data_IF_291959946307
#
_entry.id   IF_291959946307
#
_cell.length_a   1.000
_cell.length_b   1.000
_cell.length_c   1.000
_cell.angle_alpha   90.00
_cell.angle_beta   90.00
_cell.angle_gamma   90.00
#
_symmetry.space_group_name_H-M   'P 1'
#
loop_
_entity.id
_entity.type
_entity.pdbx_description
1 polymer ?
#
# COMPACT_ATOMS: atom_id res chain seq x y z
N UNK A 1 12.91 5.18 26.37
CA UNK A 1 12.38 3.53 26.60
C UNK A 1 12.21 2.97 25.29
N UNK A 2 13.00 1.70 24.95
CA UNK A 2 12.86 0.90 24.32
C UNK A 2 11.99 -0.37 23.98
N UNK A 3 11.56 0.38 22.74
CA UNK A 3 9.89 -0.80 22.31
C UNK A 3 11.06 -2.34 21.60
N UNK A 4 11.85 -2.94 22.58
CA UNK A 4 12.05 -4.37 22.12
C UNK A 4 11.07 -5.56 22.52
N UNK A 5 10.23 -5.37 21.64
CA UNK A 5 9.52 -6.58 21.48
C UNK A 5 10.47 -7.86 20.88
N UNK A 6 10.30 -8.24 22.39
CA UNK A 6 11.60 -9.32 22.13
C UNK A 6 11.14 -10.59 21.08
N UNK A 7 11.89 -10.58 20.01
CA UNK A 7 12.01 -12.03 18.78
C UNK A 7 11.53 -13.02 19.46
N UNK A 8 11.56 -13.33 20.20
CA UNK A 8 11.36 -14.62 21.15
C UNK A 8 9.37 -14.84 21.75
N UNK A 9 9.22 -13.43 21.98
CA UNK A 9 7.29 -13.45 22.02
C UNK A 9 6.86 -13.43 20.85
N UNK A 10 7.53 -12.89 19.56
CA UNK A 10 6.62 -13.10 18.00
C UNK A 10 6.57 -14.21 17.90
N UNK A 11 8.32 -15.30 17.67
CA UNK A 11 7.83 -16.34 17.25
C UNK A 11 7.08 -17.17 17.88
N UNK A 12 7.03 -17.04 19.46
CA UNK A 12 6.17 -18.14 20.60
C UNK A 12 4.85 -17.39 20.29
N UNK A 13 4.59 -16.61 20.13
CA UNK A 13 3.19 -16.16 19.45
C UNK A 13 2.81 -16.87 18.22
N UNK A 14 3.47 -16.83 17.03
CA UNK A 14 3.93 -17.00 16.11
C UNK A 14 3.60 -18.67 15.88
N UNK A 15 3.98 -19.68 16.65
CA UNK A 15 4.09 -20.84 16.83
C UNK A 15 2.37 -21.19 17.54
N UNK A 16 1.83 -20.62 18.69
CA UNK A 16 1.02 -20.68 19.63
C UNK A 16 -0.19 -20.51 18.53
N UNK A 17 -0.18 -19.44 17.05
CA UNK A 17 -1.32 -18.97 16.08
C UNK A 17 -1.61 -20.20 15.03
N UNK A 18 -0.26 -20.46 14.75
CA UNK A 18 -0.48 -21.39 13.50
C UNK A 18 -1.10 -22.99 14.22
N UNK A 19 -1.11 -23.03 15.50
CA UNK A 19 -1.68 -24.15 16.72
C UNK A 19 -3.45 -23.96 16.63
N UNK A 20 -3.46 -22.71 16.98
CA UNK A 20 -5.17 -21.95 17.58
C UNK A 20 -6.02 -21.07 16.39
N UNK A 21 -5.63 -21.11 14.88
CA UNK A 21 -6.35 -20.65 13.90
C UNK A 21 -6.39 -21.60 12.98
N UNK A 22 -7.37 -22.74 13.59
CA UNK A 22 -8.41 -23.08 12.50
C UNK A 22 -8.56 -22.43 11.01
N UNK A 23 -8.09 -23.19 10.07
CA UNK A 23 -8.34 -22.41 8.81
C UNK A 23 -8.62 -21.34 8.31
N UNK A 24 -8.30 -19.67 8.36
CA UNK A 24 -9.35 -18.51 7.82
C UNK A 24 -10.11 -18.76 6.94
N UNK A 25 -11.23 -18.75 7.28
CA UNK A 25 -12.56 -19.13 6.58
C UNK A 25 -12.63 -17.50 5.21
N UNK A 26 -12.03 -17.67 4.89
CA UNK A 26 -11.72 -16.76 3.85
C UNK A 26 -12.95 -17.66 2.32
N UNK A 27 -14.39 -17.25 2.60
CA UNK A 27 -14.98 -17.72 1.66
C UNK A 27 -14.62 -17.18 0.20
N UNK A 28 -14.10 -17.24 -0.90
CA UNK A 28 -14.26 -16.29 -2.02
C UNK A 28 -15.27 -17.19 -2.96
N UNK A 29 -16.20 -16.45 -3.22
CA UNK A 29 -17.20 -16.85 -4.42
C UNK A 29 -16.93 -16.58 -5.51
N UNK A 30 -15.94 -16.32 -6.01
CA UNK A 30 -15.59 -15.78 -8.04
C UNK A 30 -16.32 -14.64 -8.47
N UNK A 31 -17.28 -13.74 -7.25
CA UNK A 31 -17.88 -12.38 -8.26
C UNK A 31 -17.23 -11.14 -7.91
N UNK A 32 -17.47 -10.09 -9.03
CA UNK A 32 -16.32 -9.12 -9.32
C UNK A 32 -17.04 -8.01 -7.89
N UNK A 33 -15.82 -7.77 -6.89
CA UNK A 33 -15.91 -7.03 -5.52
C UNK A 33 -16.50 -5.79 -5.16
N UNK A 34 -16.79 -4.88 -6.66
CA UNK A 34 -16.23 -3.40 -6.64
C UNK A 34 -17.52 -2.86 -7.88
N UNK A 35 -18.11 -2.58 -7.68
CA UNK A 35 -18.78 -0.88 -8.68
C UNK A 35 -19.03 0.18 -7.62
N UNK A 36 -18.19 1.36 -7.85
CA UNK A 36 -18.26 2.37 -7.12
C UNK A 36 -19.04 2.82 -6.26
N UNK A 37 -18.79 2.96 -4.85
CA UNK A 37 -19.77 3.49 -4.13
C UNK A 37 -19.17 4.79 -4.47
N UNK A 38 -20.04 6.26 -4.33
CA UNK A 38 -19.42 7.62 -4.39
C UNK A 38 -18.87 7.84 -3.29
N UNK A 39 -17.58 8.45 -3.15
CA UNK A 39 -16.65 8.54 -2.20
C UNK A 39 -17.13 10.33 -1.80
N UNK A 40 -17.25 10.57 -0.39
CA UNK A 40 -17.48 11.72 -0.12
C UNK A 40 -16.54 13.02 0.17
N UNK A 41 -16.63 14.17 -0.31
CA UNK A 41 -15.68 14.94 -1.02
C UNK A 41 -15.37 15.65 0.74
N UNK A 42 -14.28 15.65 0.95
CA UNK A 42 -13.96 16.83 2.11
C UNK A 42 -13.60 18.03 1.79
N UNK A 43 -13.74 19.02 1.08
CA UNK A 43 -13.11 20.10 0.62
C UNK A 43 -11.81 19.85 -0.29
N UNK A 44 -11.69 20.09 -1.45
CA UNK A 44 -10.55 20.22 -2.63
C UNK A 44 -9.82 18.43 -2.07
N UNK A 45 -10.60 17.69 -2.08
CA UNK A 45 -10.15 16.14 -1.92
C UNK A 45 -10.50 15.33 -3.10
N UNK A 46 -11.60 16.11 -4.37
CA UNK A 46 -11.18 15.24 -5.02
C UNK A 46 -10.44 14.44 -5.62
N UNK A 47 -8.89 14.42 -5.20
CA UNK A 47 -7.97 14.48 -5.79
C UNK A 47 -7.99 13.01 -5.47
N UNK A 48 -8.00 12.74 -4.33
CA UNK A 48 -7.58 11.79 -3.41
C UNK A 48 -8.79 10.40 -3.39
N UNK A 49 -10.17 11.27 -4.03
CA UNK A 49 -11.21 10.05 -4.25
C UNK A 49 -11.07 9.76 -5.61
N UNK A 50 -10.72 10.52 -6.57
CA UNK A 50 -10.66 9.83 -7.70
C UNK A 50 -9.44 9.07 -8.00
N UNK A 51 -8.53 9.12 -7.33
CA UNK A 51 -7.25 7.98 -7.12
C UNK A 51 -7.95 6.65 -6.63
N UNK A 52 -8.99 7.03 -5.20
CA UNK A 52 -9.53 5.33 -4.37
C UNK A 52 -10.59 5.19 -5.72
N UNK A 53 -11.03 5.93 -6.34
CA UNK A 53 -11.68 5.23 -7.58
C UNK A 53 -11.28 4.36 -8.49
N UNK A 54 -10.41 4.72 -9.32
CA UNK A 54 -9.54 4.35 -9.96
C UNK A 54 -8.55 2.48 -9.57
N UNK A 55 -8.57 3.07 -8.50
CA UNK A 55 -7.82 1.85 -7.56
C UNK A 55 -8.93 0.96 -7.27
N UNK A 56 -9.96 1.75 -7.14
CA UNK A 56 -11.24 0.34 -6.66
C UNK A 56 -11.84 -0.42 -7.61
N UNK A 57 -11.13 0.00 -9.07
CA UNK A 57 -11.91 -0.83 -10.64
C UNK A 57 -10.63 -1.80 -10.22
N UNK A 58 -9.38 -2.15 -9.77
CA UNK A 58 -8.58 -3.14 -9.85
C UNK A 58 -8.65 -4.16 -8.85
N UNK A 59 -9.62 -4.93 -9.15
CA UNK A 59 -10.53 -6.27 -7.90
C UNK A 59 -9.16 -7.11 -7.48
N UNK A 60 -7.66 -7.47 -8.79
CA UNK A 60 -6.79 -8.30 -8.00
C UNK A 60 -5.61 -7.65 -7.02
N UNK A 61 -5.74 -5.77 -7.19
CA UNK A 61 -4.84 -5.57 -6.28
C UNK A 61 -4.88 -5.15 -5.21
N UNK A 62 -6.53 -5.10 -4.33
CA UNK A 62 -7.57 -4.80 -3.49
C UNK A 62 -7.51 -6.14 -2.91
N UNK A 63 -7.50 -7.21 -4.03
CA UNK A 63 -7.84 -8.49 -3.10
C UNK A 63 -6.74 -8.88 -2.61
N UNK A 64 -5.05 -8.39 -3.05
CA UNK A 64 -3.96 -8.91 -2.75
C UNK A 64 -3.83 -7.97 -1.85
N UNK A 65 -4.03 -6.31 -1.71
CA UNK A 65 -4.17 -5.80 -0.15
C UNK A 65 -4.75 -5.96 0.53
N UNK A 66 -5.98 -6.47 0.91
CA UNK A 66 -6.86 -7.12 1.81
C UNK A 66 -6.59 -8.59 2.67
N UNK A 67 -5.43 -9.23 1.36
CA UNK A 67 -5.03 -10.52 1.97
C UNK A 67 -3.34 -10.24 2.76
N UNK A 68 -2.91 -8.99 2.28
CA UNK A 68 -1.68 -9.01 2.83
C UNK A 68 -2.25 -8.57 4.20
N UNK A 69 -2.99 -7.59 4.94
CA UNK A 69 -3.52 -6.96 6.23
C UNK A 69 -3.71 -8.08 6.61
N UNK A 70 -4.87 -9.72 6.45
CA UNK A 70 -5.03 -10.57 7.20
C UNK A 70 -3.73 -11.81 7.72
N UNK A 71 -2.99 -11.32 6.33
CA UNK A 71 -1.88 -12.11 6.96
C UNK A 71 -0.43 -11.58 7.50
N UNK A 72 -0.97 -10.57 7.85
CA UNK A 72 -0.04 -10.03 8.85
C UNK A 72 -0.62 -8.87 9.81
N UNK A 73 -1.93 -9.20 10.55
CA UNK A 73 -2.65 -8.17 11.10
C UNK A 73 -2.36 -7.46 12.76
N UNK A 74 -1.18 -8.46 13.51
CA UNK A 74 -0.15 -8.53 14.00
C UNK A 74 0.40 -6.93 13.95
N UNK A 75 1.05 -6.80 13.09
CA UNK A 75 2.05 -5.53 12.39
C UNK A 75 1.20 -4.71 11.97
N UNK A 76 0.21 -4.51 12.09
CA UNK A 76 -1.09 -3.35 12.04
C UNK A 76 -1.92 -3.19 13.27
N UNK A 77 -1.89 -4.02 14.07
CA UNK A 77 -2.16 -4.02 15.39
C UNK A 77 -1.18 -3.27 16.66
N UNK A 78 0.24 -3.07 15.71
CA UNK A 78 0.76 -2.07 16.37
C UNK A 78 1.08 -0.69 16.28
N UNK A 79 0.14 -0.53 15.43
CA UNK A 79 0.01 0.97 15.44
C UNK A 79 1.06 1.86 14.36
N UNK A 80 2.25 0.80 13.61
CA UNK A 80 2.75 1.49 12.69
C UNK A 80 2.97 1.80 11.18
N UNK A 81 1.90 1.15 10.82
CA UNK A 81 1.27 1.20 9.66
C UNK A 81 0.26 1.54 9.34
N UNK A 82 -0.69 3.08 9.93
CA UNK A 82 -1.49 3.52 9.94
C UNK A 82 -2.43 3.64 8.78
N UNK A 83 -1.33 4.42 7.74
CA UNK A 83 -2.19 4.32 6.90
C UNK A 83 -2.53 3.77 5.63
N UNK A 84 -1.69 2.67 5.67
CA UNK A 84 -1.75 1.31 5.15
C UNK A 84 -3.15 0.58 5.97
N UNK A 85 -3.53 0.31 7.06
CA UNK A 85 -4.15 0.11 7.86
C UNK A 85 -5.43 0.75 7.00
N UNK A 86 -5.46 1.90 7.84
CA UNK A 86 -6.95 3.00 6.91
C UNK A 86 -7.50 2.54 5.99
N UNK A 87 -6.48 2.68 4.99
CA UNK A 87 -7.03 2.42 3.81
C UNK A 87 -7.26 1.28 2.97
N UNK A 88 -6.70 -0.16 3.68
CA UNK A 88 -7.06 -1.68 3.75
C UNK A 88 -8.65 -1.55 4.73
N UNK A 89 -8.66 -0.74 5.74
CA UNK A 89 -10.25 -0.77 6.46
C UNK A 89 -11.41 -0.41 5.48
N UNK A 90 -10.51 1.13 4.51
CA UNK A 90 -11.77 1.60 3.74
C UNK A 90 -12.24 1.02 2.60
N UNK A 91 -11.28 0.24 1.97
CA UNK A 91 -11.11 -0.63 1.02
C UNK A 91 -12.07 -1.69 1.25
N UNK A 92 -12.03 -2.64 2.73
CA UNK A 92 -12.69 -3.85 2.42
C UNK A 92 -13.98 -3.61 3.11
N UNK A 93 -13.48 -2.56 4.12
CA UNK A 93 -15.23 -2.62 4.71
C UNK A 93 -16.36 -1.12 4.29
N UNK A 94 -15.61 0.04 3.56
CA UNK A 94 -15.63 1.04 3.07
C UNK A 94 -16.47 0.64 1.60
N UNK A 95 -15.23 0.29 0.54
CA UNK A 95 -15.55 0.54 -0.53
C UNK A 95 -15.91 -0.42 -1.17
N UNK A 96 -15.89 -1.94 -0.72
CA UNK A 96 -16.71 -2.93 -0.81
C UNK A 96 -18.24 -3.15 -0.61
N UNK A 97 -18.79 -3.52 -2.12
CA UNK A 97 -20.18 -3.30 -1.92
C UNK A 97 -20.75 -4.58 -1.19
N UNK A 98 -20.07 -5.61 -0.98
CA UNK A 98 -20.71 -6.59 -0.17
C UNK A 98 -20.95 -6.45 1.04
N UNK A 99 -20.29 -5.37 1.75
CA UNK A 99 -20.25 -4.76 3.12
C UNK A 99 -21.56 -3.74 3.13
N UNK A 100 -22.81 -4.49 3.72
CA UNK A 100 -23.45 -3.14 4.09
C UNK A 100 -23.54 -2.54 4.83
N UNK A 101 -22.84 -1.32 4.75
CA UNK A 101 -22.56 -0.30 5.44
C UNK A 101 -23.57 1.34 5.19
N UNK A 102 -23.67 1.82 6.23
CA UNK A 102 -24.44 3.09 6.44
C UNK A 102 -23.55 4.24 5.44
N UNK A 103 -24.56 4.81 5.14
CA UNK A 103 -23.25 6.76 4.55
C UNK A 103 -22.12 6.90 5.45
N UNK A 104 -22.52 7.11 6.98
CA UNK A 104 -22.05 7.59 7.90
C UNK A 104 -21.19 6.91 9.20
N UNK A 105 -21.12 5.53 8.65
CA UNK A 105 -19.80 4.55 8.34
C UNK A 105 -18.59 4.46 7.44
N UNK A 106 -18.96 5.08 6.38
CA UNK A 106 -18.81 4.97 4.93
C UNK A 106 -17.95 6.67 4.86
N UNK A 107 -18.22 7.84 5.82
CA UNK A 107 -17.85 9.08 5.47
C UNK A 107 -16.50 8.64 7.09
N UNK A 108 -17.05 7.72 7.78
CA UNK A 108 -16.23 7.66 9.43
C UNK A 108 -14.68 6.94 8.51
N UNK A 109 -14.89 5.90 7.38
CA UNK A 109 -13.81 5.04 7.14
C UNK A 109 -12.61 6.28 6.33
N UNK A 110 -13.40 7.22 5.77
CA UNK A 110 -12.70 7.98 4.86
C UNK A 110 -12.18 8.77 5.52
N UNK A 111 -12.77 9.60 6.80
CA UNK A 111 -12.39 10.77 7.58
C UNK A 111 -10.88 9.90 8.18
N UNK A 112 -11.14 9.04 8.19
CA UNK A 112 -9.97 7.76 9.32
C UNK A 112 -8.46 7.79 8.26
N UNK A 113 -9.07 7.24 6.97
CA UNK A 113 -7.57 7.23 5.70
C UNK A 113 -7.26 8.80 6.02
N UNK A 114 -8.06 9.71 5.69
CA UNK A 114 -8.03 10.99 5.72
C UNK A 114 -7.26 11.60 6.20
N UNK A 115 -7.01 11.65 7.85
CA UNK A 115 -6.84 11.93 8.93
C UNK A 115 -5.21 11.38 8.83
N UNK A 116 -5.22 9.94 8.71
CA UNK A 116 -3.78 9.28 8.61
C UNK A 116 -3.16 9.44 7.31
N UNK A 117 -3.30 9.76 6.36
CA UNK A 117 -2.67 10.48 5.07
C UNK A 117 -1.92 11.56 5.65
N UNK A 118 -2.32 12.35 6.29
CA UNK A 118 -1.82 13.70 6.96
C UNK A 118 -1.04 13.37 8.13
N UNK A 119 -1.24 12.46 9.16
CA UNK A 119 -0.65 11.91 9.50
C UNK A 119 0.95 11.47 9.65
N UNK A 120 0.64 11.03 8.43
CA UNK A 120 1.85 10.14 7.60
C UNK A 120 3.07 10.46 6.75
N UNK A 121 4.19 10.37 6.74
CA UNK A 121 5.41 10.49 6.24
C UNK A 121 4.98 10.98 4.70
N UNK A 122 3.94 11.21 4.26
CA UNK A 122 2.63 11.62 2.51
C UNK A 122 2.49 12.83 2.65
N UNK A 123 2.47 13.52 4.26
CA UNK A 123 1.68 15.26 4.37
C UNK A 123 3.00 16.41 3.95
N UNK A 124 4.56 15.41 3.79
CA UNK A 124 5.40 16.34 3.11
C UNK A 124 4.74 16.56 1.90
N UNK A 125 4.38 15.84 0.68
CA UNK A 125 3.48 16.06 -1.03
C UNK A 125 2.44 16.44 -1.12
N UNK A 126 1.58 17.04 0.21
CA UNK A 126 0.04 17.01 -0.01
C UNK A 126 -0.21 18.70 1.20
N UNK A 127 -0.63 19.31 0.82
CA UNK A 127 -1.21 20.31 1.74
C UNK A 127 -2.53 19.81 1.93
N UNK A 128 -2.89 20.28 3.27
CA UNK A 128 -4.41 19.35 3.79
C UNK A 128 -5.55 20.60 3.23
N UNK A 129 -6.22 20.28 2.74
CA UNK A 129 -7.11 20.75 2.21
C UNK A 129 -7.04 21.79 1.27
N UNK A 130 -6.05 21.69 0.58
CA UNK A 130 -5.67 21.79 -0.95
C UNK A 130 -5.74 20.77 -2.16
N UNK A 131 -6.29 21.77 -3.29
CA UNK A 131 -6.31 21.04 -4.36
C UNK A 131 -4.40 20.53 -4.90
N UNK A 132 -4.60 18.91 -4.90
CA UNK A 132 -2.86 18.45 -5.85
C UNK A 132 -3.07 17.63 -6.60
N UNK A 133 -2.32 17.60 -7.22
CA UNK A 133 -2.44 16.52 -8.55
C UNK A 133 -2.35 15.25 -7.80
N UNK A 134 -3.39 14.80 -8.57
CA UNK A 134 -3.88 13.14 -8.79
C UNK A 134 -3.16 12.20 -8.95
N UNK A 135 -2.27 12.92 -10.15
CA UNK A 135 -1.47 11.83 -10.17
C UNK A 135 -0.02 11.63 -9.70
N UNK A 136 0.37 12.61 -8.82
CA UNK A 136 1.24 12.50 -7.69
C UNK A 136 0.93 11.93 -6.99
N UNK A 137 -0.27 12.06 -6.09
CA UNK A 137 -1.39 11.71 -5.67
C UNK A 137 -0.93 9.35 -5.48
N UNK A 138 -1.60 9.35 -6.72
CA UNK A 138 -1.72 8.27 -7.19
C UNK A 138 0.46 7.40 -6.66
N UNK A 139 1.00 7.97 -7.59
CA UNK A 139 2.44 7.70 -7.55
C UNK A 139 2.79 7.28 -6.12
N UNK A 140 2.96 8.10 -5.24
CA UNK A 140 3.13 8.45 -3.56
C UNK A 140 2.48 7.54 -2.76
N UNK A 141 1.18 7.43 -3.33
CA UNK A 141 0.29 6.24 -2.15
C UNK A 141 1.07 5.12 -2.55
N UNK A 142 1.32 4.76 -3.57
CA UNK A 142 1.61 3.43 -4.56
C UNK A 142 3.21 2.95 -3.53
N UNK A 143 3.94 3.98 -4.13
CA UNK A 143 5.26 4.01 -3.37
C UNK A 143 5.19 4.07 -1.58
N UNK A 144 4.41 4.18 -1.31
CA UNK A 144 3.98 4.42 0.38
C UNK A 144 3.51 2.85 0.53
N UNK A 145 2.29 2.86 -0.08
CA UNK A 145 2.05 0.90 0.27
C UNK A 145 2.87 -0.14 0.01
N UNK A 146 4.07 -0.19 -0.86
CA UNK A 146 5.07 -1.10 -1.40
C UNK A 146 6.07 -1.03 -0.38
N UNK A 147 6.45 0.41 0.28
CA UNK A 147 7.42 0.32 1.50
C UNK A 147 7.31 -0.17 2.26
N UNK A 148 5.67 -0.05 3.05
CA UNK A 148 5.26 -0.75 4.26
C UNK A 148 4.86 -2.19 3.92
N UNK A 149 4.34 -2.92 2.64
CA UNK A 149 4.70 -4.52 2.22
C UNK A 149 5.90 -4.72 2.48
N UNK A 150 7.01 -3.95 1.98
CA UNK A 150 8.51 -4.67 2.25
C UNK A 150 9.12 -4.72 3.65
N UNK A 151 8.57 -3.45 4.00
CA UNK A 151 9.12 -3.51 5.41
C UNK A 151 8.01 -4.69 6.56
N UNK A 152 7.25 -4.74 6.11
CA UNK A 152 6.96 -5.71 7.23
C UNK A 152 7.10 -6.83 6.91
N UNK A 153 7.15 -7.40 5.74
CA UNK A 153 8.31 -8.85 5.41
C UNK A 153 9.68 -8.61 5.82
N UNK A 154 10.45 -7.58 5.86
CA UNK A 154 11.44 -7.67 6.45
C UNK A 154 11.32 -7.40 7.64
N UNK A 155 10.57 -7.55 8.59
CA UNK A 155 10.25 -6.83 9.95
C UNK A 155 10.03 -8.49 10.17
N UNK A 156 9.18 -9.15 10.02
CA UNK A 156 8.67 -10.68 9.77
C UNK A 156 9.69 -11.71 10.11
N UNK A 157 11.08 -11.54 9.28
CA UNK A 157 12.47 -11.80 8.94
C UNK A 157 13.11 -11.65 10.39
N UNK A 158 13.04 -10.83 11.32
CA UNK A 158 13.47 -10.47 12.24
C UNK A 158 14.54 -9.13 12.56
N UNK A 159 14.49 -8.68 10.95
CA UNK A 159 15.29 -7.65 10.81
C UNK A 159 15.49 -6.64 11.50
N UNK A 160 14.55 -6.13 12.55
CA UNK A 160 14.17 -4.98 12.82
C UNK A 160 15.32 -4.28 13.93
N UNK A 161 16.35 -3.18 13.45
CA UNK A 161 16.80 -2.53 14.01
C UNK A 161 17.60 -2.19 15.93
N UNK A 162 18.86 -2.83 16.07
CA UNK A 162 20.02 -2.31 16.65
C UNK A 162 20.11 -1.61 15.71
N UNK A 163 20.73 0.02 16.30
CA UNK A 163 20.69 1.03 15.61
C UNK A 163 22.10 0.95 15.22
N UNK A 164 22.88 0.06 14.15
CA UNK A 164 23.90 0.48 13.78
C UNK A 164 24.26 -0.37 12.25
N UNK A 165 23.05 -0.32 11.25
CA UNK A 165 23.17 -1.20 10.71
C UNK A 165 22.28 -0.43 9.30
N UNK A 166 22.09 1.27 8.86
CA UNK A 166 21.03 1.83 7.93
C UNK A 166 21.56 0.72 6.65
N UNK A 167 22.78 1.01 6.59
CA UNK A 167 23.22 0.75 5.16
C UNK A 167 22.34 -0.55 4.86
N UNK A 168 22.51 -1.84 5.69
CA UNK A 168 22.23 -3.29 5.84
C UNK A 168 20.31 -3.38 5.51
N UNK A 169 20.14 -2.00 6.34
CA UNK A 169 18.62 -2.05 5.88
C UNK A 169 18.01 -1.58 4.06
N UNK A 170 19.43 -0.41 3.79
CA UNK A 170 18.79 -0.42 2.70
C UNK A 170 19.31 -1.19 1.70
N UNK A 171 19.96 -2.25 1.57
CA UNK A 171 20.66 -3.42 0.85
C UNK A 171 19.60 -4.32 0.88
N UNK A 172 18.81 -4.93 2.07
CA UNK A 172 17.57 -5.86 2.39
C UNK A 172 16.24 -5.09 1.23
N UNK A 173 16.61 -3.91 1.44
CA UNK A 173 15.23 -3.09 0.86
C UNK A 173 15.13 -3.14 -0.60
N UNK A 174 15.91 -3.14 -1.25
CA UNK A 174 16.67 -3.24 -2.55
C UNK A 174 16.78 -4.95 -3.02
N UNK A 175 17.03 -5.62 -2.59
CA UNK A 175 16.80 -6.95 -2.29
C UNK A 175 15.43 -7.33 -2.40
N UNK A 176 14.65 -6.93 -1.98
CA UNK A 176 13.02 -7.37 -1.53
C UNK A 176 12.17 -6.69 -2.42
N UNK A 177 12.11 -5.45 -2.99
CA UNK A 177 11.42 -4.18 -3.65
C UNK A 177 10.65 -4.71 -4.87
N UNK A 178 11.47 -5.89 -5.38
CA UNK A 178 10.78 -6.50 -6.33
C UNK A 178 9.89 -7.60 -6.48
N UNK A 179 10.14 -8.40 -5.09
CA UNK A 179 9.74 -9.53 -4.53
C UNK A 179 8.41 -9.51 -4.13
N UNK A 180 8.46 -8.70 -3.46
CA UNK A 180 7.60 -8.60 -1.86
C UNK A 180 6.59 -6.96 -2.30
N UNK A 181 6.30 -6.06 -3.15
CA UNK A 181 5.44 -4.95 -3.51
C UNK A 181 4.50 -5.58 -3.94
N UNK A 182 3.31 -5.07 -3.55
CA UNK A 182 1.88 -4.80 -3.17
C UNK A 182 1.28 -4.24 -4.40
N UNK A 183 1.97 -2.87 -4.96
CA UNK A 183 0.95 -2.41 -5.81
C UNK A 183 1.98 -2.35 -7.44
N UNK A 184 3.44 -2.10 -7.45
CA UNK A 184 4.23 -2.14 -7.93
C UNK A 184 4.58 -3.34 -9.09
N UNK A 185 4.10 -4.33 -8.68
CA UNK A 185 4.24 -5.67 -9.48
C UNK A 185 3.31 -5.88 -10.50
N UNK A 186 2.23 -5.19 -10.57
CA UNK A 186 1.20 -5.19 -11.64
C UNK A 186 1.50 -3.95 -12.72
N UNK A 187 2.33 -2.89 -12.12
CA UNK A 187 2.32 -1.42 -12.92
C UNK A 187 3.98 -1.22 -13.54
N UNK A 188 5.14 -1.91 -13.02
CA UNK A 188 6.12 -2.10 -13.36
C UNK A 188 6.49 -2.22 -15.25
N UNK A 189 6.70 -1.01 -15.58
CA UNK A 189 6.96 -1.44 -17.45
C UNK A 189 8.63 -1.47 -17.38
N UNK A 190 9.05 -2.63 -18.04
CA UNK A 190 10.21 -2.31 -18.31
C UNK A 190 10.75 -1.85 -19.41
N UNK A 191 11.54 -0.98 -19.89
CA UNK A 191 11.83 -0.44 -21.19
C UNK A 191 13.22 -0.16 -21.51
N UNK A 192 13.48 -0.69 -22.64
CA UNK A 192 15.23 -0.55 -23.10
C UNK A 192 15.04 0.92 -23.81
N UNK A 193 15.81 1.64 -23.33
CA UNK A 193 16.38 2.59 -23.88
C UNK A 193 17.55 2.57 -24.58
N UNK A 194 17.91 2.94 -25.78
CA UNK A 194 19.02 3.00 -26.91
C UNK A 194 19.02 3.80 -27.22
N UNK A 195 20.36 4.53 -26.86
CA UNK A 195 20.89 6.04 -27.37
C UNK A 195 22.14 5.77 -28.23
N UNK A 196 22.17 6.21 -29.36
CA UNK A 196 22.71 6.36 -30.65
C UNK A 196 23.88 7.67 -30.71
N UNK A 197 25.30 7.51 -29.74
CA UNK A 197 26.02 9.05 -30.06
C UNK A 197 26.34 9.35 -31.48
N UNK A 198 26.23 10.66 -31.36
CA UNK A 198 27.23 11.10 -32.60
C UNK A 198 28.44 10.54 -33.41
N UNK A 199 28.66 9.84 -32.18
CA UNK A 199 29.84 9.37 -33.08
C UNK A 199 29.44 7.70 -33.47
N UNK A 200 28.30 7.18 -33.56
CA UNK A 200 27.75 6.01 -33.87
C UNK A 200 27.94 5.21 -33.01
N UNK A 201 28.49 5.30 -31.56
CA UNK A 201 28.00 4.22 -30.35
C UNK A 201 26.98 4.16 -30.10
N UNK A 202 26.30 2.90 -29.62
CA UNK A 202 25.17 2.45 -28.88
C UNK A 202 25.56 2.79 -27.48
N UNK A 203 24.48 3.65 -26.60
CA UNK A 203 24.69 3.28 -25.25
C UNK A 203 22.94 2.40 -25.22
N UNK A 204 23.09 1.48 -24.15
CA UNK A 204 21.75 0.87 -23.89
C UNK A 204 21.31 0.73 -22.65
N UNK A 205 20.34 1.40 -21.84
CA UNK A 205 20.48 1.07 -20.34
C UNK A 205 18.90 0.83 -20.47
N UNK A 206 18.99 0.13 -19.21
CA UNK A 206 17.32 -1.07 -19.26
C UNK A 206 16.80 0.22 -18.00
N UNK A 207 15.82 1.25 -18.26
CA UNK A 207 14.64 1.72 -17.65
C UNK A 207 13.52 0.74 -16.96
N UNK A 208 13.43 1.25 -15.73
CA UNK A 208 12.32 0.23 -15.06
C UNK A 208 11.36 1.50 -14.64
N UNK A 209 9.90 1.38 -14.29
CA UNK A 209 9.52 2.63 -14.18
C UNK A 209 7.72 2.06 -13.64
N UNK A 210 7.59 2.57 -12.56
CA UNK A 210 5.60 2.47 -12.53
C UNK A 210 5.13 3.96 -13.08
N UNK A 211 5.55 4.28 -14.02
CA UNK A 211 4.95 5.66 -14.93
C UNK A 211 4.01 5.65 -14.98
N UNK A 212 2.51 5.47 -13.84
CA UNK A 212 1.36 5.31 -14.30
C UNK A 212 0.95 7.19 -14.76
N UNK A 213 0.01 7.12 -15.60
CA UNK A 213 -0.51 8.43 -15.90
C UNK A 213 -2.41 7.78 -16.12
N UNK A 214 -2.82 8.88 -14.91
CA UNK A 214 -4.34 9.38 -15.08
C UNK A 214 -4.33 9.82 -15.93
N UNK A 215 -4.70 8.96 -17.64
CA UNK A 215 -5.40 9.77 -18.75
C UNK A 215 -6.53 10.36 -18.60
N UNK A 216 -7.05 11.06 -18.52
CA UNK A 216 -8.56 11.54 -18.45
C UNK A 216 -8.87 11.52 -19.79
N UNK A 217 -10.04 11.30 -19.52
CA UNK A 217 -11.36 10.74 -21.39
C UNK A 217 -11.10 12.37 -21.83
N UNK A 218 -10.74 12.48 -22.89
CA UNK A 218 -11.16 13.05 -23.65
C UNK A 218 -12.14 13.65 -23.92
#
# INVERSE_FOLDING_TARGET
>A
MSNQLNCAKVNKLNQLLRSNVGQSNFVYNGSSYFVGRPIPNMVMTCFVGSVLQCLNSFDKILRRLVEHKFNHQIVYDENEYQLMDSYVNLVYNGLNQRVKIGQRELKRLFHEFFDKLYDSELNQHFIRFQQNDCNEFLTQLFAYIDKCAIEIEIGKRGFRANIDQAIQLEGLYENYKFTHNLMSQDFLFRTIQQMTCSKNTIHVKNLESTNLCLQLPL
#
